data_IF_793761054603
#
_entry.id   IF_793761054603
#
_cell.length_a   1.000
_cell.length_b   1.000
_cell.length_c   1.000
_cell.angle_alpha   90.00
_cell.angle_beta   90.00
_cell.angle_gamma   90.00
#
_symmetry.space_group_name_H-M   'P 1'
#
loop_
_entity.id
_entity.type
_entity.pdbx_description
1 polymer ?
#
# COMPACT_ATOMS: atom_id res chain seq x y z
N UNK A 1 6.88 -20.66 7.53
CA UNK A 1 5.75 -21.03 7.91
C UNK A 1 5.29 -19.26 8.73
N UNK A 2 4.25 -19.22 8.20
CA UNK A 2 3.59 -18.11 8.65
C UNK A 2 2.61 -18.53 9.82
N UNK A 3 3.16 -18.40 11.30
CA UNK A 3 2.52 -18.50 12.64
C UNK A 3 1.12 -18.61 12.71
N UNK A 4 0.31 -17.59 11.85
CA UNK A 4 -0.98 -17.18 12.08
C UNK A 4 -1.04 -15.95 13.27
N UNK A 5 -0.18 -15.67 13.65
CA UNK A 5 0.28 -14.60 14.48
C UNK A 5 -0.31 -13.37 13.63
N UNK A 6 0.07 -12.91 12.54
CA UNK A 6 0.06 -11.69 11.79
C UNK A 6 -1.30 -11.83 10.76
N UNK A 7 -2.16 -10.68 11.10
CA UNK A 7 -2.72 -10.60 9.73
C UNK A 7 -2.77 -8.97 9.09
N UNK A 8 -2.58 -9.39 7.96
CA UNK A 8 -1.67 -8.22 7.22
C UNK A 8 -2.63 -7.83 6.20
N UNK A 9 -2.95 -6.39 5.67
CA UNK A 9 -3.65 -5.86 4.93
C UNK A 9 -2.68 -4.83 3.57
N UNK A 10 -2.96 -4.89 2.70
CA UNK A 10 -2.32 -3.94 2.02
C UNK A 10 -3.71 -2.76 2.18
N UNK A 11 -3.00 -1.87 1.59
CA UNK A 11 -3.63 -0.78 1.02
C UNK A 11 -3.00 0.35 0.36
N UNK A 12 -3.98 0.74 -0.77
CA UNK A 12 -3.54 1.75 -1.93
C UNK A 12 -3.23 3.26 -1.08
N UNK A 13 -1.78 3.76 -1.17
CA UNK A 13 -1.82 5.19 -0.91
C UNK A 13 -1.90 5.83 -2.29
N UNK A 14 -3.06 6.65 -2.36
CA UNK A 14 -3.50 7.29 -4.21
C UNK A 14 -3.11 8.71 -3.63
N UNK A 15 -1.79 9.20 -3.80
CA UNK A 15 -1.75 10.61 -3.90
C UNK A 15 -1.10 11.21 -5.26
N UNK A 16 -2.69 11.06 -5.98
CA UNK A 16 -2.75 11.58 -7.48
C UNK A 16 -2.25 12.68 -7.59
N UNK A 17 -2.61 13.88 -6.31
CA UNK A 17 -2.34 15.53 -6.76
C UNK A 17 -0.61 15.89 -6.92
N UNK A 18 0.31 14.33 -6.81
CA UNK A 18 1.39 14.14 -6.32
C UNK A 18 2.19 13.58 -7.73
N UNK A 19 1.66 12.51 -8.01
CA UNK A 19 1.76 11.58 -8.91
C UNK A 19 0.57 10.61 -9.55
N UNK A 20 0.53 11.56 -11.03
CA UNK A 20 -0.51 11.12 -11.79
C UNK A 20 -0.45 9.87 -12.36
N UNK A 21 -0.22 8.90 -11.32
CA UNK A 21 -0.79 7.62 -12.14
C UNK A 21 -0.67 6.65 -10.84
N UNK A 22 -0.74 7.34 -9.14
CA UNK A 22 -1.21 6.20 -8.36
C UNK A 22 -2.48 5.67 -8.69
N UNK A 23 -3.20 5.77 -8.91
CA UNK A 23 -4.57 5.97 -9.01
C UNK A 23 -4.94 4.63 -10.13
N UNK A 24 -4.12 4.77 -11.09
CA UNK A 24 -3.89 3.92 -12.53
C UNK A 24 -3.02 2.44 -12.06
N UNK A 25 -2.34 2.53 -11.17
CA UNK A 25 -1.25 1.50 -11.34
C UNK A 25 -1.71 0.94 -10.09
N UNK A 26 -2.61 1.26 -8.80
CA UNK A 26 -3.44 0.67 -7.83
C UNK A 26 -4.44 -0.42 -8.86
N UNK A 27 -5.20 0.36 -9.31
CA UNK A 27 -6.09 -0.17 -10.43
C UNK A 27 -5.46 -1.17 -11.34
N UNK A 28 -4.29 -1.35 -12.04
CA UNK A 28 -3.90 -2.38 -12.85
C UNK A 28 -3.37 -3.61 -11.29
N UNK A 29 -3.07 -3.16 -10.17
CA UNK A 29 -2.86 -4.32 -9.05
C UNK A 29 -3.76 -5.50 -8.41
N UNK A 30 -5.02 -4.12 -8.47
CA UNK A 30 -6.42 -4.27 -8.07
C UNK A 30 -7.21 -5.52 -9.27
N UNK A 31 -7.05 -5.82 -10.76
CA UNK A 31 -7.44 -6.04 -11.68
C UNK A 31 -6.54 -7.39 -11.91
N UNK A 32 -4.81 -7.54 -11.64
CA UNK A 32 -4.24 -8.42 -11.34
C UNK A 32 -5.01 -9.37 -10.66
N UNK A 33 -5.06 -8.71 -9.39
CA UNK A 33 -5.68 -9.48 -8.46
C UNK A 33 -7.20 -10.67 -8.87
N UNK A 34 -7.89 -10.31 -9.80
CA UNK A 34 -8.88 -11.12 -10.69
C UNK A 34 -8.30 -12.40 -10.96
N UNK A 35 -6.96 -12.27 -11.52
CA UNK A 35 -6.01 -13.78 -12.03
C UNK A 35 -5.34 -14.03 -11.46
N UNK A 36 -5.27 -13.68 -9.44
CA UNK A 36 -4.37 -14.12 -8.81
C UNK A 36 -3.10 -14.16 -8.39
N UNK A 37 -2.70 -12.65 -9.43
CA UNK A 37 -1.27 -11.71 -9.60
C UNK A 37 -1.56 -10.56 -8.99
N UNK A 38 -1.94 -10.17 -7.62
CA UNK A 38 -1.92 -8.55 -7.34
C UNK A 38 -0.39 -8.13 -6.32
N UNK A 39 0.42 -9.18 -6.19
CA UNK A 39 1.62 -8.93 -5.47
C UNK A 39 2.38 -9.19 -6.81
N UNK A 40 2.68 -9.68 -7.70
CA UNK A 40 3.44 -9.59 -8.75
C UNK A 40 3.17 -8.89 -9.96
N UNK A 41 2.28 -8.25 -9.95
CA UNK A 41 1.77 -6.42 -10.70
C UNK A 41 2.51 -5.98 -9.79
N UNK A 42 1.81 -5.29 -8.78
CA UNK A 42 2.43 -4.50 -7.76
C UNK A 42 3.91 -4.29 -7.61
N UNK A 43 4.74 -5.65 -7.36
CA UNK A 43 6.12 -5.52 -7.47
C UNK A 43 6.34 -5.52 -8.89
N UNK A 44 6.54 -6.01 -9.68
CA UNK A 44 7.06 -5.22 -11.43
C UNK A 44 6.75 -3.95 -11.84
N UNK A 45 5.37 -3.22 -11.27
CA UNK A 45 5.37 -1.84 -11.40
C UNK A 45 6.13 -1.06 -10.64
N UNK A 46 6.31 -1.24 -9.15
CA UNK A 46 7.05 -1.16 -8.40
C UNK A 46 8.82 -0.76 -9.02
N UNK A 47 9.40 -2.33 -9.35
CA UNK A 47 10.95 -2.23 -9.95
C UNK A 47 10.81 -1.76 -11.09
N UNK A 48 9.89 -1.52 -11.81
CA UNK A 48 9.89 -0.63 -13.14
C UNK A 48 9.39 0.23 -13.63
N UNK A 49 9.15 1.09 -12.44
CA UNK A 49 9.16 2.67 -12.39
C UNK A 49 9.59 3.44 -13.57
N UNK A 50 11.05 3.98 -13.64
CA UNK A 50 11.58 4.11 -14.54
C UNK A 50 10.98 3.94 -15.78
N UNK A 51 10.61 2.72 -16.00
CA UNK A 51 10.00 2.72 -17.66
C UNK A 51 8.60 3.47 -17.94
N UNK A 52 7.98 3.83 -17.12
CA UNK A 52 6.45 4.24 -17.23
C UNK A 52 6.09 5.68 -16.49
N UNK A 53 6.80 5.88 -15.34
CA UNK A 53 6.21 7.24 -14.49
C UNK A 53 6.33 8.31 -15.74
N UNK A 54 7.14 8.46 -16.99
CA UNK A 54 6.67 9.71 -17.29
C UNK A 54 6.22 9.51 -18.70
N UNK A 55 5.14 8.20 -18.99
CA UNK A 55 4.64 7.93 -20.11
C UNK A 55 3.26 8.85 -19.23
N UNK A 56 2.56 9.46 -20.62
CA UNK A 56 1.05 9.25 -20.88
C UNK A 56 0.34 8.45 -20.04
N UNK A 57 -0.72 8.84 -19.49
CA UNK A 57 -1.64 8.05 -18.60
C UNK A 57 -2.17 6.89 -19.60
N UNK A 58 -2.25 6.87 -21.05
CA UNK A 58 -2.00 6.09 -22.06
C UNK A 58 -1.17 4.90 -22.24
N UNK A 59 -0.03 5.71 -22.46
CA UNK A 59 0.74 4.62 -22.68
C UNK A 59 1.60 4.12 -21.00
N UNK A 60 1.38 4.40 -20.21
CA UNK A 60 1.54 3.50 -18.84
C UNK A 60 0.61 2.59 -19.08
N UNK A 61 -0.88 2.48 -19.37
CA UNK A 61 -1.70 1.77 -19.17
C UNK A 61 -1.50 0.70 -20.48
N UNK A 62 -0.55 1.19 -21.84
CA UNK A 62 -0.04 -0.01 -22.42
C UNK A 62 1.21 -0.73 -21.69
N UNK A 63 2.07 0.38 -20.93
CA UNK A 63 3.06 -0.59 -20.70
C UNK A 63 2.57 -2.06 -19.56
N UNK A 64 1.41 -1.82 -19.24
CA UNK A 64 1.15 -2.65 -17.93
C UNK A 64 -0.04 -3.46 -18.12
N UNK A 65 -0.42 -3.41 -19.63
CA UNK A 65 -1.21 -4.20 -19.99
C UNK A 65 -0.32 -5.13 -20.99
N UNK A 66 0.74 -4.61 -21.97
CA UNK A 66 1.65 -5.22 -23.12
C UNK A 66 2.66 -5.77 -22.74
N UNK A 67 3.38 -4.94 -21.64
CA UNK A 67 4.63 -5.59 -21.27
C UNK A 67 4.45 -6.32 -20.15
N UNK A 68 4.24 -5.93 -18.85
CA UNK A 68 4.05 -6.60 -17.51
C UNK A 68 2.95 -7.38 -17.75
N UNK A 69 1.92 -7.38 -18.42
CA UNK A 69 0.83 -8.23 -18.53
C UNK A 69 1.70 -9.84 -18.93
N UNK A 70 2.38 -9.62 -19.69
CA UNK A 70 2.84 -10.53 -20.91
C UNK A 70 4.18 -11.51 -19.75
N UNK A 71 4.71 -10.40 -19.62
CA UNK A 71 5.88 -11.02 -18.37
C UNK A 71 5.05 -11.75 -17.50
N UNK A 72 3.88 -11.63 -16.37
CA UNK A 72 3.32 -12.42 -15.34
C UNK A 72 2.58 -13.51 -16.46
N UNK A 73 2.41 -13.61 -17.50
CA UNK A 73 1.58 -14.63 -17.87
C UNK A 73 -0.32 -14.18 -17.91
N UNK A 74 -0.36 -13.04 -18.00
CA UNK A 74 -2.06 -12.58 -17.66
C UNK A 74 -2.65 -12.46 -18.95
N UNK A 75 -3.48 -12.41 -18.93
CA UNK A 75 -4.83 -12.55 -19.74
C UNK A 75 -5.10 -10.62 -19.89
N UNK A 76 -4.52 -10.00 -20.84
CA UNK A 76 -3.87 -8.92 -21.41
C UNK A 76 -5.72 -8.15 -21.51
N UNK A 77 -6.12 -9.13 -22.58
CA UNK A 77 -7.78 -8.15 -22.84
C UNK A 77 -8.19 -8.45 -21.62
N UNK A 78 -8.81 -9.09 -20.70
CA UNK A 78 -9.14 -8.95 -19.24
C UNK A 78 -8.94 -7.83 -18.52
N UNK A 79 -7.04 -7.69 -18.23
CA UNK A 79 -6.53 -6.58 -17.80
C UNK A 79 -6.67 -5.27 -18.23
N UNK A 80 -6.63 -5.39 -19.82
CA UNK A 80 -7.04 -3.89 -20.73
C UNK A 80 -8.47 -3.32 -20.17
N UNK A 81 -10.04 -4.54 -20.14
CA UNK A 81 -11.07 -3.91 -19.98
C UNK A 81 -10.80 -3.53 -18.53
N UNK A 82 -10.62 -4.21 -17.64
CA UNK A 82 -10.69 -4.00 -16.07
C UNK A 82 -10.33 -2.55 -15.79
N UNK A 83 -8.76 -2.35 -15.81
CA UNK A 83 -8.22 -1.09 -16.25
C UNK A 83 -8.93 0.08 -16.82
N UNK A 84 -9.45 -0.25 -18.32
CA UNK A 84 -10.37 0.62 -18.98
C UNK A 84 -11.15 1.21 -18.59
N UNK A 85 -12.21 0.14 -17.23
CA UNK A 85 -13.15 0.60 -16.64
C UNK A 85 -12.96 1.45 -14.96
N UNK A 86 -11.73 1.10 -14.85
CA UNK A 86 -11.37 1.95 -13.57
C UNK A 86 -11.75 0.99 -12.46
N UNK A 87 -12.24 -0.60 -12.70
CA UNK A 87 -12.87 -0.99 -12.15
C UNK A 87 -12.90 -1.34 -10.74
N UNK A 88 -11.76 -0.52 -10.44
CA UNK A 88 -11.68 -0.58 -8.63
C UNK A 88 -11.25 0.66 -8.06
N UNK A 89 -12.08 1.94 -8.35
CA UNK A 89 -11.58 3.18 -8.52
C UNK A 89 -12.34 3.00 -7.31
N UNK A 90 -13.60 3.16 -6.77
CA UNK A 90 -14.08 3.29 -5.64
C UNK A 90 -13.33 2.49 -4.38
N UNK A 91 -12.79 1.42 -4.43
CA UNK A 91 -11.84 0.77 -3.70
C UNK A 91 -10.50 1.46 -2.93
N UNK A 92 -10.06 2.21 -4.52
CA UNK A 92 -8.73 3.22 -4.28
C UNK A 92 -9.26 4.36 -3.43
N UNK A 93 -10.20 5.24 -3.93
CA UNK A 93 -10.90 6.13 -3.14
C UNK A 93 -11.43 6.00 -1.77
N UNK A 94 -11.23 4.89 -1.46
CA UNK A 94 -12.01 4.82 0.25
C UNK A 94 -10.45 4.50 0.93
N UNK A 95 -9.47 3.61 -0.32
CA UNK A 95 -8.17 3.91 0.75
C UNK A 95 -7.58 5.17 0.66
N UNK A 96 -7.85 6.03 -0.08
CA UNK A 96 -7.39 7.46 -0.18
C UNK A 96 -8.10 8.32 0.93
N UNK A 97 -9.47 8.46 1.25
CA UNK A 97 -10.18 8.92 2.06
C UNK A 97 -9.58 8.09 3.66
N UNK A 98 -9.27 6.86 3.51
CA UNK A 98 -8.47 6.43 5.01
C UNK A 98 -7.34 7.00 5.48
N UNK A 99 -6.38 7.25 4.38
CA UNK A 99 -5.06 7.53 4.51
C UNK A 99 -5.59 9.17 5.09
N UNK A 100 -6.22 9.66 4.23
CA UNK A 100 -6.77 11.34 4.95
C UNK A 100 -7.12 11.36 6.27
N UNK A 101 -8.01 10.48 6.89
CA UNK A 101 -8.68 10.18 7.91
C UNK A 101 -7.19 9.80 8.73
N UNK A 102 -6.57 8.92 8.67
CA UNK A 102 -5.15 8.45 9.62
C UNK A 102 -4.56 9.96 9.77
N UNK A 103 -4.06 10.45 8.52
CA UNK A 103 -3.37 11.32 8.54
C UNK A 103 -3.64 12.88 9.63
N UNK A 104 -5.29 12.71 9.76
CA UNK A 104 -5.73 13.84 10.91
C UNK A 104 -5.72 13.44 12.11
N UNK A 105 -5.59 12.26 12.19
CA UNK A 105 -5.61 11.78 14.44
C UNK A 105 -4.38 11.58 14.22
N UNK A 106 -3.35 11.13 13.12
CA UNK A 106 -1.52 10.90 13.79
C UNK A 106 -0.85 12.25 13.50
N UNK A 107 -1.42 13.62 12.91
CA UNK A 107 -0.41 14.63 13.32
C UNK A 107 0.13 14.98 12.12
N UNK A 108 -0.34 14.63 11.29
CA UNK A 108 0.22 15.00 9.22
C UNK A 108 1.47 15.26 8.92
N UNK A 109 2.23 14.08 9.35
CA UNK A 109 3.60 14.01 9.23
C UNK A 109 4.20 12.81 8.73
N UNK A 110 3.15 11.38 7.73
CA UNK A 110 3.74 10.68 7.45
C UNK A 110 3.63 10.24 5.86
N UNK A 111 4.82 10.06 5.71
CA UNK A 111 5.82 9.50 4.33
C UNK A 111 4.75 8.29 4.31
N UNK A 112 4.74 8.10 3.03
CA UNK A 112 4.70 6.59 2.09
C UNK A 112 6.09 5.93 2.21
N UNK A 113 6.14 4.92 2.18
CA UNK A 113 5.19 3.75 3.60
C UNK A 113 5.49 3.95 4.44
N UNK A 114 3.67 3.51 5.19
CA UNK A 114 3.68 3.72 6.14
C UNK A 114 3.11 2.32 7.46
N UNK A 115 3.17 2.62 7.86
CA UNK A 115 2.31 0.92 8.68
C UNK A 115 1.64 1.57 9.77
N UNK A 116 0.25 1.13 9.99
CA UNK A 116 -0.41 0.79 11.39
C UNK A 116 -0.45 -0.63 12.08
N UNK A 117 0.10 -0.93 12.93
CA UNK A 117 0.02 -2.30 13.48
C UNK A 117 -0.69 -1.95 15.11
N UNK A 118 -2.23 -2.88 14.64
CA UNK A 118 -2.94 -2.89 15.55
C UNK A 118 -2.47 -4.32 16.96
N UNK A 119 -1.91 -3.85 18.24
CA UNK A 119 -1.63 -4.90 19.38
C UNK A 119 -2.78 -4.95 20.09
N UNK A 120 -3.00 -5.98 20.67
CA UNK A 120 -4.23 -6.34 22.08
C UNK A 120 -3.59 -5.83 23.09
N UNK A 121 -4.49 -5.00 23.73
CA UNK A 121 -3.92 -4.86 25.37
C UNK A 121 -3.36 -5.73 26.07
N UNK A 122 -3.73 -7.23 25.75
CA UNK A 122 -3.75 -7.68 26.56
C UNK A 122 -2.47 -9.00 26.17
N UNK A 123 -1.37 -8.57 27.27
CA UNK A 123 0.35 -8.87 26.90
C UNK A 123 1.22 -7.53 26.07
N UNK A 124 0.40 -6.69 25.98
CA UNK A 124 1.19 -5.45 25.28
C UNK A 124 1.78 -4.64 26.92
N UNK A 125 3.11 -4.49 26.94
CA UNK A 125 3.39 -3.69 27.42
C UNK A 125 3.34 -2.08 26.76
N UNK A 126 2.97 -1.01 27.09
CA UNK A 126 2.60 -0.05 26.59
C UNK A 126 3.95 1.28 27.37
N UNK A 127 4.54 0.94 27.94
CA UNK A 127 5.43 1.79 28.47
C UNK A 127 6.96 1.04 27.33
N UNK A 128 7.32 -0.09 27.14
CA UNK A 128 7.74 -0.48 25.72
C UNK A 128 7.87 0.16 24.11
N UNK A 129 5.73 0.19 23.95
CA UNK A 129 5.33 0.19 22.94
C UNK A 129 5.50 1.76 22.49
N UNK A 130 5.50 2.48 23.62
CA UNK A 130 6.09 4.01 23.48
C UNK A 130 7.12 4.45 23.45
N UNK A 131 8.43 3.80 24.29
CA UNK A 131 9.54 3.80 23.95
C UNK A 131 10.21 3.46 22.25
N UNK A 132 9.86 1.95 21.76
CA UNK A 132 9.90 2.02 20.34
C UNK A 132 9.06 2.75 19.83
N UNK A 133 7.80 3.55 19.27
CA UNK A 133 7.88 4.66 19.10
C UNK A 133 8.48 5.19 18.68
N UNK A 134 8.55 6.21 19.91
CA UNK A 134 9.49 7.39 20.16
C UNK A 134 11.07 7.32 19.13
N UNK A 135 11.73 6.05 19.55
CA UNK A 135 12.86 5.98 19.04
C UNK A 135 12.63 5.83 17.30
N UNK A 136 11.81 5.52 16.71
CA UNK A 136 11.79 5.29 15.21
C UNK A 136 10.64 6.22 14.67
N UNK A 137 10.57 7.38 15.36
CA UNK A 137 9.55 8.49 14.90
C UNK A 137 8.14 8.21 14.80
N UNK A 138 7.68 6.93 15.60
CA UNK A 138 6.26 6.47 15.41
C UNK A 138 5.36 7.06 16.47
N UNK A 139 3.90 6.70 16.64
CA UNK A 139 3.30 6.71 17.80
C UNK A 139 2.31 5.95 18.08
N UNK A 140 1.78 5.87 19.42
CA UNK A 140 0.82 5.40 19.78
C UNK A 140 -0.36 6.02 20.45
N UNK A 141 -1.55 5.32 19.84
CA UNK A 141 -3.11 5.50 20.16
C UNK A 141 -3.91 4.14 21.22
N UNK A 142 -4.30 4.84 21.36
CA UNK A 142 -4.91 4.06 22.99
C UNK A 142 -6.16 3.73 22.46
N UNK A 143 -6.88 2.79 22.06
CA UNK A 143 -7.91 2.44 22.09
C UNK A 143 -8.53 1.68 23.13
N UNK A 144 -9.87 0.89 22.85
CA UNK A 144 -10.49 0.03 23.78
C UNK A 144 -9.91 -1.03 24.37
N UNK A 145 -9.96 -1.68 23.42
CA UNK A 145 -9.18 -3.05 23.63
C UNK A 145 -7.84 -3.31 23.24
N UNK A 146 -7.17 -2.40 22.37
CA UNK A 146 -5.61 -2.34 21.67
C UNK A 146 -5.07 -0.94 21.70
N UNK A 147 -4.19 -1.53 21.58
CA UNK A 147 -3.14 -0.39 20.69
C UNK A 147 -2.56 -0.17 19.31
N UNK A 148 -2.60 0.96 18.91
CA UNK A 148 -2.66 0.87 17.91
C UNK A 148 -1.40 2.37 17.35
N UNK A 149 -0.06 1.22 16.93
CA UNK A 149 0.93 2.00 16.43
C UNK A 149 1.31 2.37 15.06
N UNK A 150 1.85 3.61 15.18
CA UNK A 150 1.91 4.04 13.36
C UNK A 150 3.32 4.42 13.77
N UNK A 151 3.77 3.32 12.59
CA UNK A 151 5.55 3.09 12.07
C UNK A 151 5.37 3.68 10.75
N UNK A 152 7.11 4.03 11.15
CA UNK A 152 7.53 4.25 9.53
C UNK A 152 8.24 2.85 9.07
N UNK A 153 9.48 3.33 7.68
CA UNK A 153 10.13 2.43 7.79
C UNK A 153 11.35 2.18 7.92
N UNK A 154 11.79 3.77 8.49
CA UNK A 154 12.89 3.75 9.18
C UNK A 154 12.98 2.51 10.50
N UNK A 155 11.95 2.83 10.98
CA UNK A 155 11.79 1.59 12.00
C UNK A 155 12.09 -0.07 11.54
N UNK A 156 11.79 -0.07 10.19
CA UNK A 156 12.35 -1.46 9.95
C UNK A 156 13.51 -1.83 9.33
N UNK A 157 14.21 -0.13 9.04
CA UNK A 157 15.96 -0.31 7.73
C UNK A 157 17.08 -0.24 8.96
N UNK A 158 16.20 -0.01 10.31
CA UNK A 158 17.11 -0.33 11.58
C UNK A 158 17.34 -2.02 12.56
N UNK A 159 16.92 -2.21 11.83
CA UNK A 159 16.64 -3.49 12.34
C UNK A 159 17.17 -4.54 11.21
N UNK A 160 18.63 -4.59 11.28
CA UNK A 160 19.77 -5.94 10.96
C UNK A 160 19.64 -6.81 12.03
N UNK A 161 19.29 -8.01 11.39
CA UNK A 161 19.47 -9.13 12.34
C UNK A 161 21.21 -9.58 12.93
#
# INVERSE_FOLDING_TARGET
MCTGLLKFYYRTADITPLFDKTDLTANAAHCANEQGAFWQMYNELFSSQMNWTELSHEGATAYFVDVVASQLGLNQEQLAQCIAAMKYQKEVDKDKQALVDLDSISGGSYGIPFFVIILPKTGTDLGLLNSAAYLFGGSVLTGENSYILFAFKAIFDSYQP
#
